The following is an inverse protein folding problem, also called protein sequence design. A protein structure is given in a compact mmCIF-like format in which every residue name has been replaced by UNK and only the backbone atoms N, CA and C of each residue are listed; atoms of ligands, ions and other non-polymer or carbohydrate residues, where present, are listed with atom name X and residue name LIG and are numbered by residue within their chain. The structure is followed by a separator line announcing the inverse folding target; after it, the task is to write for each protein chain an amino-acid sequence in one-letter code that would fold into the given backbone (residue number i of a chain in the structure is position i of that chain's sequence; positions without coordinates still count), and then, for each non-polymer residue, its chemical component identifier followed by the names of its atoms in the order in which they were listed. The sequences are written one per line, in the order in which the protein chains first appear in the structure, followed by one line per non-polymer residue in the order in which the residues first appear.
data_IF_527559892732
#
_entry.id   IF_527559892732
#
_cell.length_a   1.000
_cell.length_b   1.000
_cell.length_c   1.000
_cell.angle_alpha   90.00
_cell.angle_beta   90.00
_cell.angle_gamma   90.00
#
_symmetry.space_group_name_H-M   'P 1'
#
loop_
_entity.id
_entity.type
_entity.pdbx_description
1 polymer ?
#
# COMPACT_ATOMS: atom_id res chain seq x y z
N UNK A 1 20.45 -46.24 -7.40
CA UNK A 1 19.73 -45.51 -6.49
C UNK A 1 19.82 -44.22 -6.33
N UNK A 2 18.80 -43.14 -7.47
CA UNK A 2 18.89 -41.92 -7.81
C UNK A 2 17.80 -41.56 -7.69
N UNK A 3 16.50 -41.53 -7.08
CA UNK A 3 15.62 -41.02 -7.03
C UNK A 3 15.15 -40.27 -5.49
N UNK A 4 14.50 -39.16 -5.67
CA UNK A 4 14.33 -38.00 -4.59
C UNK A 4 15.42 -36.72 -3.90
N UNK A 5 16.71 -37.02 -4.83
CA UNK A 5 16.99 -35.78 -4.53
C UNK A 5 16.61 -34.40 -5.50
N UNK A 6 15.93 -34.41 -6.53
CA UNK A 6 14.94 -33.43 -7.52
C UNK A 6 14.04 -32.41 -6.20
N UNK A 7 13.04 -33.52 -5.90
CA UNK A 7 11.92 -33.10 -5.17
C UNK A 7 12.40 -32.02 -3.94
N UNK A 8 13.68 -32.53 -3.44
CA UNK A 8 14.15 -31.43 -2.32
C UNK A 8 14.32 -30.25 -2.67
N UNK A 9 15.26 -29.85 -3.76
CA UNK A 9 15.78 -28.88 -4.57
C UNK A 9 14.76 -27.87 -4.95
N UNK A 10 13.46 -28.43 -5.48
CA UNK A 10 12.65 -27.62 -5.75
C UNK A 10 11.94 -27.33 -4.56
N UNK A 11 11.75 -27.97 -3.35
CA UNK A 11 11.09 -26.83 -2.33
C UNK A 11 11.77 -26.33 -1.50
N UNK A 12 13.10 -26.27 -1.97
CA UNK A 12 13.91 -24.81 -1.22
C UNK A 12 13.93 -23.56 -1.85
N UNK A 13 13.61 -23.67 -3.16
CA UNK A 13 13.46 -22.61 -4.15
C UNK A 13 11.93 -22.23 -3.76
N UNK A 14 11.03 -22.69 -3.41
CA UNK A 14 9.52 -22.20 -3.16
C UNK A 14 9.09 -21.79 -1.68
N UNK A 15 10.41 -21.75 -0.85
CA UNK A 15 10.12 -20.90 0.38
C UNK A 15 10.27 -19.76 0.09
N UNK A 16 11.06 -19.07 -0.51
CA UNK A 16 11.87 -18.02 -0.52
C UNK A 16 10.99 -16.29 -0.81
N UNK A 17 9.65 -16.41 -0.36
CA UNK A 17 8.64 -15.23 -1.02
C UNK A 17 7.82 -15.50 -0.33
N UNK A 18 7.38 -15.73 1.09
CA UNK A 18 6.30 -14.99 1.64
C UNK A 18 7.19 -14.00 2.80
N UNK A 19 7.24 -12.85 2.00
CA UNK A 19 7.30 -11.51 2.78
C UNK A 19 6.47 -11.43 3.93
N UNK A 20 6.41 -11.50 5.07
CA UNK A 20 5.09 -11.69 5.52
C UNK A 20 5.22 -9.96 6.29
N UNK A 21 3.93 -9.08 6.33
CA UNK A 21 3.40 -8.06 6.62
C UNK A 21 4.13 -7.71 7.76
N UNK A 22 4.50 -6.75 8.24
CA UNK A 22 5.46 -6.56 9.72
C UNK A 22 4.25 -5.84 10.58
N UNK A 23 3.96 -6.20 11.92
CA UNK A 23 3.36 -6.00 12.17
C UNK A 23 4.04 -4.70 13.75
N UNK A 24 3.81 -4.04 14.00
CA UNK A 24 3.97 -2.90 14.85
C UNK A 24 2.69 -3.22 16.05
N UNK A 25 3.57 -3.30 17.36
CA UNK A 25 2.89 -3.75 18.34
C UNK A 25 3.31 -3.14 19.04
N UNK A 26 2.53 -1.82 19.66
CA UNK A 26 2.47 -1.05 20.65
C UNK A 26 1.85 -1.11 22.06
N UNK A 27 2.16 -2.36 22.57
CA UNK A 27 1.92 -3.02 23.65
C UNK A 27 1.62 -2.56 24.92
N UNK A 28 1.08 -2.35 25.82
CA UNK A 28 0.76 -2.05 27.12
C UNK A 28 0.85 -0.43 27.76
N UNK A 29 0.15 0.70 26.43
CA UNK A 29 0.34 1.99 26.61
C UNK A 29 -0.50 2.24 28.06
N UNK A 30 -0.33 2.79 28.64
CA UNK A 30 -0.08 3.36 30.04
C UNK A 30 0.05 4.78 30.42
N UNK A 31 -0.40 5.73 29.47
CA UNK A 31 -0.30 7.29 29.10
C UNK A 31 1.43 7.47 29.06
N UNK A 32 2.26 7.18 29.04
CA UNK A 32 3.68 7.34 28.81
C UNK A 32 4.03 6.90 27.46
N UNK A 33 5.46 8.13 26.73
CA UNK A 33 5.81 8.08 25.85
C UNK A 33 6.56 6.41 25.06
N UNK A 34 5.69 6.27 23.65
CA UNK A 34 6.51 4.98 23.09
C UNK A 34 7.04 4.92 22.47
N UNK A 35 8.61 4.39 21.96
CA UNK A 35 9.22 4.20 20.61
C UNK A 35 9.30 2.89 20.50
N UNK A 36 9.08 2.20 18.90
CA UNK A 36 9.11 1.14 19.14
C UNK A 36 10.00 1.21 17.05
N UNK A 37 10.96 0.33 17.27
CA UNK A 37 12.22 -0.33 15.73
C UNK A 37 11.45 -0.82 15.28
N UNK A 38 10.97 -0.51 13.97
CA UNK A 38 10.51 -1.05 12.82
C UNK A 38 11.63 -1.69 12.03
N UNK A 39 11.45 -2.65 11.41
CA UNK A 39 12.55 -3.49 10.15
C UNK A 39 11.98 -2.64 9.06
N UNK A 40 10.81 -2.69 8.75
CA UNK A 40 9.96 -1.63 7.89
C UNK A 40 10.27 -0.92 7.43
N UNK A 41 10.35 -0.34 5.37
CA UNK A 41 10.55 1.03 5.63
C UNK A 41 9.30 1.60 5.22
N UNK A 42 9.61 3.34 4.88
CA UNK A 42 8.03 4.29 4.75
C UNK A 42 7.27 3.55 3.72
N UNK A 43 7.69 2.73 2.36
CA UNK A 43 7.13 2.28 1.37
C UNK A 43 6.63 0.89 1.51
N UNK A 44 6.69 0.19 2.58
CA UNK A 44 6.16 -1.34 3.39
C UNK A 44 4.57 -0.56 3.55
N UNK A 45 3.99 -1.90 3.55
CA UNK A 45 2.52 -2.14 3.94
C UNK A 45 3.10 -2.57 5.68
N UNK A 46 2.57 -1.58 6.67
CA UNK A 46 2.30 -1.83 7.96
C UNK A 46 1.45 -2.26 8.51
N UNK A 47 1.34 -3.24 9.72
CA UNK A 47 0.09 -3.68 10.73
C UNK A 47 0.27 -2.79 11.97
N UNK A 48 -0.13 -1.53 12.04
CA UNK A 48 0.30 -1.09 13.16
C UNK A 48 -0.82 -1.74 14.87
N UNK A 49 -0.75 -2.20 15.48
CA UNK A 49 -1.50 -3.19 16.87
C UNK A 49 -1.00 -1.88 17.60
N UNK A 50 -2.04 -1.27 18.43
CA UNK A 50 -1.91 -0.33 19.63
C UNK A 50 -2.98 -0.99 21.20
N UNK A 51 -2.39 -1.31 21.95
CA UNK A 51 -2.90 -2.01 23.00
C UNK A 51 -2.75 -0.93 24.60
N UNK A 52 -4.18 -0.38 24.76
CA UNK A 52 -4.49 0.53 25.83
C UNK A 52 -4.73 -1.11 26.82
N UNK A 53 -3.50 -0.33 27.68
CA UNK A 53 -3.93 -1.22 29.50
C UNK A 53 -4.59 0.18 30.43
N UNK A 54 -4.66 1.64 29.87
CA UNK A 54 -5.03 2.28 31.11
C UNK A 54 -6.83 2.71 30.98
N UNK A 55 -6.77 2.10 32.33
CA UNK A 55 -8.68 2.06 32.25
C UNK A 55 -9.12 3.64 32.94
N UNK A 56 -8.23 4.70 32.94
CA UNK A 56 -8.60 5.95 33.44
C UNK A 56 -8.69 6.83 32.09
N UNK A 57 -7.52 6.27 31.55
CA UNK A 57 -7.43 7.12 30.17
C UNK A 57 -7.60 6.23 28.48
N UNK A 58 -9.06 5.20 28.89
CA UNK A 58 -9.75 4.61 27.83
C UNK A 58 -10.29 5.51 26.66
N UNK A 59 -9.47 6.40 26.05
CA UNK A 59 -9.90 6.67 24.77
C UNK A 59 -11.53 7.25 24.67
N UNK A 60 -12.12 6.99 26.61
CA UNK A 60 -13.74 6.98 26.01
C UNK A 60 -14.92 6.16 24.93
N UNK A 61 -13.98 4.76 24.70
CA UNK A 61 -14.41 3.96 23.13
C UNK A 61 -15.68 3.29 24.03
N UNK A 62 -16.31 3.84 25.20
CA UNK A 62 -17.86 2.86 25.30
C UNK A 62 -19.03 3.63 24.10
N UNK A 63 -19.26 2.84 22.98
CA UNK A 63 -19.74 2.56 22.29
C UNK A 63 -19.73 3.36 20.92
N UNK A 64 -18.02 3.09 20.98
CA UNK A 64 -17.14 3.67 19.85
C UNK A 64 -16.80 2.65 18.81
N UNK A 65 -16.36 2.39 17.66
CA UNK A 65 -16.14 1.44 16.56
C UNK A 65 -15.14 1.62 16.24
N UNK A 66 -14.51 3.17 16.57
CA UNK A 66 -13.07 3.36 15.67
C UNK A 66 -12.47 4.32 16.72
N UNK A 67 -10.58 4.15 16.48
CA UNK A 67 -10.03 5.53 17.14
C UNK A 67 -9.35 5.92 15.89
N UNK A 68 -9.09 7.82 15.59
CA UNK A 68 -7.88 8.19 14.92
C UNK A 68 -6.66 8.26 14.79
N UNK A 69 -5.66 8.02 14.07
CA UNK A 69 -4.38 8.16 13.91
C UNK A 69 -4.08 9.70 13.52
N UNK A 70 -3.68 10.72 14.36
CA UNK A 70 -3.18 11.60 13.98
C UNK A 70 -1.33 11.45 13.28
N UNK A 71 -1.13 11.46 12.44
CA UNK A 71 0.78 11.35 11.92
C UNK A 71 1.22 11.70 11.42
N UNK A 72 2.69 12.04 11.02
CA UNK A 72 3.26 12.28 10.11
C UNK A 72 4.91 11.51 10.15
N UNK A 73 5.13 11.58 9.09
CA UNK A 73 6.58 11.58 8.71
C UNK A 73 8.15 11.60 8.93
N UNK A 74 8.56 11.31 9.59
CA UNK A 74 10.10 12.25 10.37
C UNK A 74 11.12 11.85 9.41
N UNK A 75 11.29 12.96 8.77
CA UNK A 75 12.49 13.67 8.16
C UNK A 75 13.69 14.15 8.43
N UNK A 76 14.44 14.58 7.56
CA UNK A 76 15.34 15.80 7.37
C UNK A 76 14.91 17.24 8.25
N UNK A 77 13.56 17.49 7.83
CA UNK A 77 12.72 18.74 8.06
C UNK A 77 12.47 18.65 9.47
N UNK A 78 12.10 17.58 9.82
CA UNK A 78 12.12 17.11 10.96
C UNK A 78 10.45 16.14 11.11
N UNK A 79 10.25 16.31 12.37
CA UNK A 79 8.61 15.43 12.46
C UNK A 79 7.28 15.83 12.14
N UNK A 80 6.34 14.85 11.96
CA UNK A 80 5.44 15.27 11.64
C UNK A 80 5.31 15.71 10.08
N UNK A 81 5.67 15.44 9.51
CA UNK A 81 5.72 15.75 7.93
C UNK A 81 4.51 15.06 6.95
N UNK A 82 3.51 16.56 6.23
CA UNK A 82 2.86 15.83 5.69
C UNK A 82 1.28 15.36 6.77
N UNK A 83 1.45 15.74 8.23
CA UNK A 83 -0.06 15.38 8.91
C UNK A 83 -0.51 16.22 8.39
N UNK A 84 -2.38 15.70 8.02
CA UNK A 84 -3.37 16.82 7.62
C UNK A 84 -3.44 17.57 9.18
N UNK A 85 -4.45 18.27 9.27
CA UNK A 85 -4.60 19.24 10.28
C UNK A 85 -5.47 18.56 11.60
N UNK A 86 -5.12 18.72 13.16
CA UNK A 86 -5.21 17.65 13.98
C UNK A 86 -6.60 17.72 13.77
N UNK A 87 -7.66 18.47 13.95
CA UNK A 87 -9.09 18.17 13.88
C UNK A 87 -9.59 17.58 12.80
N UNK A 88 -8.45 17.68 11.09
CA UNK A 88 -9.38 16.73 10.62
C UNK A 88 -9.61 15.62 10.35
N UNK A 89 -10.53 14.83 11.21
CA UNK A 89 -10.87 13.35 11.27
C UNK A 89 -11.09 12.82 10.33
N UNK A 90 -11.37 13.32 9.07
CA UNK A 90 -11.78 12.66 7.60
C UNK A 90 -10.48 12.70 7.35
N UNK A 91 -9.57 12.51 7.46
CA UNK A 91 -8.49 12.75 6.73
C UNK A 91 -7.13 11.28 6.87
N UNK A 92 -7.50 11.51 8.48
CA UNK A 92 -7.10 10.73 9.76
C UNK A 92 -7.08 9.42 9.01
N UNK A 93 -6.00 8.53 9.64
CA UNK A 93 -6.38 6.78 9.45
C UNK A 93 -7.12 6.44 10.62
N UNK A 94 -7.85 5.44 10.83
CA UNK A 94 -8.69 4.91 11.67
C UNK A 94 -8.16 3.92 11.59
N UNK A 95 -8.10 3.11 13.14
CA UNK A 95 -8.03 1.87 14.36
C UNK A 95 -9.33 1.25 14.26
N UNK A 96 -9.69 0.40 13.64
CA UNK A 96 -11.09 -0.52 13.61
C UNK A 96 -10.91 -1.35 15.61
N UNK A 97 -11.64 -1.10 16.62
CA UNK A 97 -11.89 -2.12 17.90
C UNK A 97 -12.27 -3.43 17.39
N UNK A 98 -11.91 -3.96 17.77
CA UNK A 98 -12.62 -5.48 18.04
C UNK A 98 -13.67 -5.58 18.95
N UNK A 99 -14.62 -5.97 18.95
CA UNK A 99 -15.55 -6.12 19.50
C UNK A 99 -15.74 -6.28 21.19
N UNK A 100 -14.81 -7.19 21.63
CA UNK A 100 -14.25 -7.23 22.85
C UNK A 100 -14.56 -5.75 23.58
N UNK A 101 -14.08 -4.77 22.94
CA UNK A 101 -13.21 -3.79 23.57
C UNK A 101 -14.31 -2.62 23.55
N UNK A 102 -15.38 -2.69 23.49
CA UNK A 102 -16.38 -1.91 23.52
C UNK A 102 -16.93 -0.89 25.06
N UNK A 103 -16.25 -1.76 25.93
CA UNK A 103 -16.25 -1.19 27.90
C UNK A 103 -15.35 -0.70 28.14
N UNK A 104 -15.69 0.50 28.37
CA UNK A 104 -14.81 1.56 29.08
C UNK A 104 -13.96 1.46 30.07
N UNK A 105 -14.61 0.62 31.13
CA UNK A 105 -13.88 -0.41 32.80
C UNK A 105 -13.82 -1.55 31.83
N UNK A 106 -13.21 -2.04 30.76
CA UNK A 106 -12.80 -3.26 30.62
C UNK A 106 -11.22 -3.07 29.80
N UNK A 107 -10.40 -3.26 30.18
CA UNK A 107 -8.81 -3.35 29.70
C UNK A 107 -8.29 -4.83 29.65
N UNK A 108 -6.97 -4.92 28.52
CA UNK A 108 -7.02 -3.99 27.18
C UNK A 108 -8.00 -3.90 26.01
N UNK A 109 -8.04 -2.81 25.87
CA UNK A 109 -8.66 -2.57 24.54
C UNK A 109 -7.25 -2.28 23.47
N UNK A 110 -7.38 -3.33 21.98
CA UNK A 110 -7.10 -3.45 20.94
C UNK A 110 -7.45 -3.04 19.58
N UNK A 111 -6.63 -2.10 19.09
CA UNK A 111 -7.46 -0.97 17.99
C UNK A 111 -5.94 -1.91 17.26
N UNK A 112 -6.08 -1.98 15.44
CA UNK A 112 -5.56 -2.23 14.73
C UNK A 112 -5.87 -1.51 13.30
N UNK A 113 -4.93 -1.30 12.22
CA UNK A 113 -4.64 -1.09 11.10
C UNK A 113 -3.63 -1.02 10.53
N UNK A 114 -4.14 -1.77 8.80
CA UNK A 114 -2.51 -1.56 7.97
C UNK A 114 -2.61 -0.52 7.15
N UNK A 115 -1.43 0.36 7.05
CA UNK A 115 -1.51 1.29 6.35
C UNK A 115 -0.11 1.09 5.73
N UNK A 116 -0.22 1.60 4.39
CA UNK A 116 1.41 2.13 3.54
C UNK A 116 1.65 3.75 3.90
N UNK A 117 2.50 4.26 4.55
CA UNK A 117 2.73 5.86 5.08
C UNK A 117 2.97 6.08 3.83
N UNK A 118 3.99 5.53 2.72
CA UNK A 118 4.28 6.42 1.81
C UNK A 118 3.26 7.47 0.71
N UNK A 119 2.10 6.35 1.09
CA UNK A 119 0.97 6.38 -0.48
C UNK A 119 -0.27 7.46 0.52
N UNK A 120 0.05 7.20 2.07
CA UNK A 120 -1.38 8.15 2.46
C UNK A 120 -0.54 9.82 3.14
N UNK A 121 0.67 9.63 3.65
CA UNK A 121 1.07 11.02 3.44
C UNK A 121 2.11 11.34 2.18
N UNK A 122 1.02 11.86 1.56
CA UNK A 122 1.19 12.15 -0.20
C UNK A 122 1.47 13.93 -0.58
N UNK A 123 1.58 14.55 0.65
CA UNK A 123 1.61 15.52 1.08
C UNK A 123 3.19 15.69 1.08
N UNK A 124 4.03 14.82 1.77
CA UNK A 124 5.90 14.75 1.65
C UNK A 124 5.90 14.31 0.30
N UNK A 125 6.96 15.10 -0.64
CA UNK A 125 7.44 14.41 -2.08
C UNK A 125 7.94 13.35 -2.09
N UNK A 126 7.91 12.62 -3.17
CA UNK A 126 8.72 11.92 -3.51
C UNK A 126 10.64 11.73 -3.70
N UNK A 127 10.91 11.09 -3.17
CA UNK A 127 12.39 11.11 -3.17
C UNK A 127 12.71 11.59 -1.49
N UNK A 128 11.99 12.06 -0.67
CA UNK A 128 12.54 12.43 0.48
C UNK A 128 13.06 11.64 1.65
N UNK A 129 14.11 11.45 2.40
CA UNK A 129 14.76 10.78 2.94
C UNK A 129 13.52 10.35 4.38
N UNK A 130 13.71 9.22 4.75
CA UNK A 130 12.29 9.26 5.66
C UNK A 130 12.93 8.51 6.68
N UNK A 131 12.74 8.74 8.08
CA UNK A 131 13.76 8.01 8.99
C UNK A 131 12.52 7.33 10.24
N UNK A 132 10.83 7.87 10.17
CA UNK A 132 10.04 7.34 11.57
C UNK A 132 9.16 7.76 10.90
N UNK A 133 8.26 7.28 11.99
CA UNK A 133 6.95 8.28 11.89
C UNK A 133 6.13 8.58 13.21
N UNK A 134 5.84 9.80 13.54
CA UNK A 134 5.05 10.82 14.75
C UNK A 134 4.02 10.32 14.66
N UNK A 135 3.39 9.97 15.90
CA UNK A 135 1.84 9.52 15.59
C UNK A 135 1.20 9.80 16.96
N UNK A 136 -0.32 10.09 16.89
CA UNK A 136 -0.61 9.76 18.12
C UNK A 136 -2.21 9.34 18.01
N UNK A 137 -3.07 8.78 18.52
CA UNK A 137 -4.17 8.37 19.05
C UNK A 137 -4.92 9.47 19.22
N UNK A 138 -6.47 9.20 18.59
CA UNK A 138 -7.77 10.24 19.63
C UNK A 138 -8.71 9.67 19.17
N UNK A 139 -9.68 9.77 20.19
CA UNK A 139 -11.49 9.75 19.74
C UNK A 139 -11.67 10.83 18.82
N UNK A 140 -13.19 10.71 18.94
CA UNK A 140 -13.57 11.60 17.56
C UNK A 140 -13.95 13.05 18.21
N UNK A 141 -13.57 13.23 19.80
CA UNK A 141 -13.96 14.27 20.45
C UNK A 141 -12.36 15.29 20.31
N UNK A 142 -12.10 15.04 19.47
CA UNK A 142 -10.59 15.60 19.10
C UNK A 142 -9.27 15.60 20.50
N UNK A 143 -8.49 16.70 20.72
CA UNK A 143 -6.81 16.57 21.03
C UNK A 143 -7.59 17.05 22.69
N UNK A 144 -6.40 16.97 23.73
CA UNK A 144 -6.12 17.16 25.11
C UNK A 144 -7.05 15.88 26.03
N UNK A 145 -6.39 16.19 27.34
CA UNK A 145 -6.31 15.45 28.50
C UNK A 145 -6.93 13.39 27.82
N UNK A 146 -8.01 12.95 28.40
CA UNK A 146 -8.13 11.57 28.18
C UNK A 146 -8.57 10.89 26.51
N UNK A 147 -8.80 11.87 26.08
CA UNK A 147 -9.19 12.08 24.64
C UNK A 147 -8.01 11.80 23.26
N UNK A 148 -6.60 11.57 24.07
CA UNK A 148 -5.74 11.35 22.89
C UNK A 148 -4.42 10.84 23.66
N UNK A 149 -3.56 9.94 22.47
CA UNK A 149 -2.21 10.01 23.72
C UNK A 149 -0.86 10.36 23.71
N UNK A 150 -0.19 10.32 24.27
CA UNK A 150 0.69 11.54 24.11
C UNK A 150 2.02 11.36 22.20
N UNK A 151 2.56 11.85 22.11
CA UNK A 151 3.60 11.91 20.98
C UNK A 151 4.45 10.07 21.02
N UNK A 152 4.14 9.37 20.39
CA UNK A 152 4.42 7.77 19.90
C UNK A 152 5.10 8.16 18.47
N UNK A 153 6.22 6.92 18.91
CA UNK A 153 7.23 7.17 17.57
C UNK A 153 7.21 5.85 17.10
N UNK A 154 7.41 5.26 15.71
CA UNK A 154 7.72 3.99 15.14
C UNK A 154 9.09 5.00 14.50
N UNK A 155 10.47 4.05 14.80
CA UNK A 155 11.13 4.07 14.22
C UNK A 155 11.62 3.32 13.04
N UNK A 156 11.31 3.73 11.73
CA UNK A 156 11.37 2.87 10.89
C UNK A 156 12.60 2.85 9.96
N UNK A 157 13.11 1.56 9.22
CA UNK A 157 14.29 1.12 8.44
C UNK A 157 14.10 2.69 7.32
N UNK A 158 15.39 3.66 7.52
CA UNK A 158 15.90 4.52 6.54
C UNK A 158 15.59 4.26 5.21
N UNK A 159 15.07 5.30 4.31
CA UNK A 159 14.15 4.77 3.07
C UNK A 159 13.86 5.93 2.15
N UNK A 160 13.77 6.26 0.75
CA UNK A 160 13.62 7.30 0.26
C UNK A 160 12.32 6.85 0.04
N UNK A 161 10.87 8.10 0.22
CA UNK A 161 10.08 7.79 0.11
C UNK A 161 9.28 7.61 -1.53
N UNK A 162 8.88 6.75 -1.83
CA UNK A 162 7.57 6.68 -3.16
C UNK A 162 6.92 6.77 -3.04
N UNK A 163 5.80 6.79 -3.34
CA UNK A 163 4.00 6.89 -3.30
C UNK A 163 3.83 6.07 -4.69
N UNK A 164 4.55 5.49 -5.32
CA UNK A 164 4.18 4.95 -6.42
C UNK A 164 3.14 3.46 -5.47
N UNK A 165 1.86 3.49 -5.95
CA UNK A 165 1.28 2.06 -5.87
C UNK A 165 1.66 0.77 -6.45
N UNK A 166 2.79 0.62 -5.74
CA UNK A 166 3.22 -0.74 -5.87
C UNK A 166 2.48 -1.53 -5.35
N UNK A 167 1.27 -2.03 -6.25
CA UNK A 167 1.14 -3.90 -6.58
C UNK A 167 2.64 -4.14 -6.56
N UNK A 168 3.30 -4.94 -6.12
CA UNK A 168 4.11 -5.76 -6.44
C UNK A 168 4.58 -5.91 -7.74
N UNK A 169 5.18 -5.24 -8.14
CA UNK A 169 5.44 -4.89 -9.96
C UNK A 169 6.58 -5.86 -10.25
N UNK A 170 6.03 -7.24 -10.21
CA UNK A 170 7.07 -7.87 -10.78
C UNK A 170 7.33 -7.18 -12.44
N UNK A 171 8.36 -6.66 -12.25
CA UNK A 171 9.01 -5.89 -13.15
C UNK A 171 9.29 -6.21 -14.89
N UNK A 172 8.39 -7.46 -15.06
CA UNK A 172 8.18 -8.31 -16.31
C UNK A 172 7.47 -7.18 -16.97
N UNK A 173 6.74 -6.13 -17.04
CA UNK A 173 5.87 -5.80 -17.78
C UNK A 173 6.73 -4.24 -18.15
N UNK A 174 7.39 -3.52 -17.40
CA UNK A 174 7.63 -2.20 -17.25
C UNK A 174 8.43 -2.00 -18.68
N UNK A 175 9.28 -3.01 -18.82
CA UNK A 175 10.30 -2.71 -19.99
C UNK A 175 9.36 -2.51 -21.53
N UNK A 176 8.12 -2.99 -21.58
CA UNK A 176 7.13 -2.91 -22.45
C UNK A 176 7.36 -1.12 -23.32
N UNK A 177 7.71 -1.54 -24.39
CA UNK A 177 7.06 -0.52 -24.95
C UNK A 177 5.76 -0.37 -26.21
N UNK A 178 4.69 0.41 -26.38
CA UNK A 178 4.06 0.11 -26.84
C UNK A 178 4.04 2.00 -28.00
N UNK A 179 3.87 1.51 -29.35
CA UNK A 179 3.55 2.35 -30.68
C UNK A 179 2.46 2.29 -31.40
N UNK A 180 1.92 3.29 -31.79
CA UNK A 180 0.97 2.99 -32.83
C UNK A 180 1.05 3.85 -34.35
N UNK A 181 1.04 2.86 -35.32
CA UNK A 181 1.43 3.43 -36.48
C UNK A 181 0.16 3.23 -37.80
N UNK A 182 -0.28 4.23 -38.11
CA UNK A 182 -1.35 3.76 -39.36
C UNK A 182 -2.62 3.11 -38.43
N UNK A 183 -2.94 3.32 -37.34
CA UNK A 183 -4.02 2.07 -36.65
C UNK A 183 -3.20 0.59 -36.58
N UNK A 184 -2.17 0.30 -36.83
CA UNK A 184 -1.62 -0.86 -35.90
C UNK A 184 -1.03 -0.47 -34.77
N UNK A 185 -1.49 -1.35 -34.03
CA UNK A 185 -0.81 -1.39 -32.13
C UNK A 185 0.81 -2.23 -32.45
N UNK A 186 2.21 -1.54 -31.68
CA UNK A 186 2.76 -2.62 -31.78
C UNK A 186 3.39 -2.83 -30.30
N UNK A 187 3.69 -3.94 -29.45
CA UNK A 187 3.87 -4.32 -28.40
C UNK A 187 5.61 -4.87 -28.85
N UNK A 188 6.46 -4.04 -28.32
CA UNK A 188 7.96 -4.44 -28.11
C UNK A 188 8.42 -4.49 -26.37
N UNK A 189 9.72 -5.49 -26.23
CA UNK A 189 10.15 -5.22 -25.22
C UNK A 189 10.05 -6.35 -24.11
N UNK A 190 9.18 -7.21 -24.36
CA UNK A 190 8.31 -8.32 -23.73
C UNK A 190 8.57 -9.63 -24.43
N UNK A 191 9.00 -10.70 -23.67
CA UNK A 191 8.94 -12.35 -23.95
C UNK A 191 8.02 -12.96 -22.85
N UNK A 192 6.92 -13.63 -23.54
CA UNK A 192 6.12 -14.90 -22.81
C UNK A 192 4.61 -14.83 -23.13
N UNK A 193 4.09 -14.99 -22.54
CA UNK A 193 2.17 -15.11 -22.89
C UNK A 193 2.04 -13.78 -22.06
N UNK A 194 0.84 -12.99 -23.32
CA UNK A 194 0.21 -12.23 -22.46
C UNK A 194 -1.14 -12.06 -23.28
N UNK A 195 -1.94 -11.46 -22.17
CA UNK A 195 -3.22 -10.68 -22.18
C UNK A 195 -3.09 -9.57 -22.65
N UNK A 196 -4.12 -9.16 -23.69
CA UNK A 196 -4.50 -7.74 -23.78
C UNK A 196 -5.60 -7.50 -23.89
N UNK A 197 -6.58 -6.60 -23.19
CA UNK A 197 -7.85 -5.65 -23.63
C UNK A 197 -7.67 -4.78 -24.11
N UNK A 198 -8.84 -4.08 -24.74
CA UNK A 198 -8.64 -2.08 -25.18
C UNK A 198 -10.19 -1.81 -24.83
N UNK A 199 -10.27 -0.83 -24.60
CA UNK A 199 -11.25 -0.27 -23.30
C UNK A 199 -11.32 1.19 -23.90
N UNK A 200 -12.44 2.07 -24.32
CA UNK A 200 -13.04 3.18 -24.82
C UNK A 200 -12.70 3.98 -23.56
N UNK A 201 -12.56 5.21 -23.93
CA UNK A 201 -12.46 6.53 -22.83
C UNK A 201 -13.93 6.27 -21.43
N UNK A 202 -14.75 5.41 -21.89
CA UNK A 202 -16.10 5.35 -20.88
C UNK A 202 -15.85 4.20 -20.08
N UNK A 203 -14.69 3.16 -20.38
CA UNK A 203 -14.36 2.13 -19.60
C UNK A 203 -15.27 0.88 -20.31
N UNK A 204 -15.69 1.07 -21.11
CA UNK A 204 -16.19 0.22 -22.10
C UNK A 204 -15.17 -1.12 -22.94
N UNK A 205 -15.05 -2.39 -22.79
CA UNK A 205 -14.41 -3.31 -23.65
C UNK A 205 -14.62 -3.63 -24.90
N UNK A 206 -13.91 -3.26 -25.68
CA UNK A 206 -13.61 -3.53 -27.22
C UNK A 206 -13.00 -4.56 -27.67
N UNK A 207 -11.86 -5.02 -27.55
CA UNK A 207 -11.04 -5.74 -27.54
C UNK A 207 -10.70 -6.50 -26.32
N UNK A 208 -10.23 -7.67 -26.57
CA UNK A 208 -9.51 -8.62 -25.67
C UNK A 208 -9.19 -10.01 -26.83
N UNK A 209 -7.98 -10.11 -26.00
CA UNK A 209 -7.43 -11.10 -26.78
C UNK A 209 -6.32 -12.06 -25.23
N UNK A 210 -6.13 -13.35 -25.22
CA UNK A 210 -5.81 -13.98 -23.98
C UNK A 210 -4.98 -15.11 -24.80
N UNK A 211 -3.31 -15.36 -24.17
CA UNK A 211 -2.54 -16.04 -24.04
C UNK A 211 -1.49 -15.65 -25.22
N UNK A 212 -1.64 -14.58 -25.52
CA UNK A 212 -0.61 -14.18 -26.98
C UNK A 212 0.52 -14.32 -26.91
N UNK A 213 1.57 -15.29 -27.51
CA UNK A 213 3.04 -15.71 -27.31
C UNK A 213 3.73 -14.66 -28.43
N UNK A 214 4.28 -14.10 -26.86
CA UNK A 214 5.63 -12.65 -27.92
C UNK A 214 6.51 -12.78 -27.17
N UNK A 215 7.41 -12.40 -28.79
CA UNK A 215 8.64 -12.96 -29.08
C UNK A 215 9.12 -11.41 -28.82
N UNK A 216 10.11 -11.14 -28.11
CA UNK A 216 10.46 -9.75 -28.29
C UNK A 216 9.10 -8.32 -28.75
N UNK A 217 8.20 -8.57 -29.78
CA UNK A 217 7.60 -7.83 -30.10
C UNK A 217 6.10 -8.76 -30.94
N UNK A 218 5.25 -7.74 -30.65
CA UNK A 218 3.27 -8.36 -31.21
C UNK A 218 3.17 -7.39 -31.76
N UNK A 219 2.58 -7.35 -32.80
CA UNK A 219 1.43 -5.97 -33.22
C UNK A 219 -0.07 -6.66 -33.74
N UNK A 220 -0.86 -5.92 -33.64
CA UNK A 220 -2.55 -6.37 -34.08
C UNK A 220 -3.03 -4.72 -34.60
N UNK A 221 -3.47 -4.94 -35.82
CA UNK A 221 -4.46 -4.39 -36.53
C UNK A 221 -5.83 -3.56 -35.63
N UNK A 222 -5.65 -2.36 -35.70
CA UNK A 222 -7.14 -1.31 -35.05
C UNK A 222 -7.89 -0.27 -36.21
N UNK A 223 -7.59 -1.16 -37.32
CA UNK A 223 -8.37 -0.72 -38.56
C UNK A 223 -9.93 -0.05 -38.09
N UNK A 224 -10.52 -0.85 -37.69
CA UNK A 224 -12.21 -0.67 -37.11
C UNK A 224 -12.25 0.10 -35.83
N UNK A 225 -11.39 0.83 -35.56
CA UNK A 225 -12.03 1.69 -34.71
C UNK A 225 -11.59 3.10 -34.95
N UNK A 226 -12.71 3.97 -34.52
CA UNK A 226 -12.58 5.36 -34.80
C UNK A 226 -11.72 5.88 -34.31
N UNK A 227 -11.06 7.63 -34.91
CA UNK A 227 -9.74 8.05 -34.38
C UNK A 227 -10.29 8.76 -33.39
N UNK A 228 -9.08 8.24 -31.98
CA UNK A 228 -9.52 8.83 -30.66
C UNK A 228 -8.59 8.54 -29.27
N UNK A 229 -8.70 8.27 -28.26
CA UNK A 229 -8.33 7.93 -27.16
C UNK A 229 -9.00 6.84 -26.67
N UNK A 230 -8.02 5.49 -26.48
CA UNK A 230 -8.72 4.56 -25.65
C UNK A 230 -7.22 4.21 -25.09
N UNK A 231 -7.89 2.97 -23.98
CA UNK A 231 -7.07 2.39 -23.08
C UNK A 231 -6.71 0.96 -23.08
N UNK A 232 -5.28 0.47 -23.23
CA UNK A 232 -4.85 -0.62 -23.03
C UNK A 232 -4.13 -1.24 -21.72
N UNK A 233 -5.06 -2.30 -21.51
CA UNK A 233 -4.92 -2.91 -20.17
C UNK A 233 -4.10 -4.72 -20.73
N UNK A 234 -2.72 -4.77 -20.36
CA UNK A 234 -1.75 -5.84 -20.69
C UNK A 234 -1.65 -6.47 -19.77
N UNK A 235 -2.17 -8.02 -19.19
CA UNK A 235 -1.89 -8.64 -18.47
C UNK A 235 -0.99 -10.23 -18.73
N UNK A 236 -0.21 -10.06 -17.60
CA UNK A 236 0.18 -11.88 -17.67
C UNK A 236 -0.08 -12.28 -16.28
N UNK A 237 0.60 -13.58 -16.02
CA UNK A 237 -0.22 -14.49 -15.25
C UNK A 237 -0.23 -13.58 -13.64
N UNK A 238 0.87 -12.71 -13.30
CA UNK A 238 1.27 -11.89 -12.42
C UNK A 238 1.15 -10.66 -12.00
N UNK A 239 1.21 -9.64 -13.22
CA UNK A 239 1.24 -8.50 -13.45
C UNK A 239 0.42 -7.95 -14.33
N UNK A 240 -0.52 -6.39 -14.28
CA UNK A 240 -1.09 -6.07 -14.66
C UNK A 240 -0.49 -4.50 -15.41
N UNK A 241 -0.74 -4.27 -16.73
CA UNK A 241 -0.21 -2.80 -16.84
C UNK A 241 -1.12 -2.06 -17.69
N UNK A 242 -1.56 -0.81 -17.30
CA UNK A 242 -2.41 -0.12 -18.72
C UNK A 242 -1.89 1.34 -18.57
N UNK A 243 -2.09 1.38 -20.05
CA UNK A 243 -1.53 2.58 -21.02
C UNK A 243 -2.25 3.43 -21.41
N UNK A 244 -2.40 4.29 -22.00
CA UNK A 244 -2.83 5.33 -22.98
C UNK A 244 -2.43 5.08 -24.58
N UNK A 245 -3.80 4.79 -25.02
CA UNK A 245 -3.47 4.63 -26.95
C UNK A 245 -4.35 5.52 -27.53
N UNK A 246 -3.84 6.34 -28.59
CA UNK A 246 -4.10 7.29 -29.33
C UNK A 246 -3.89 6.98 -30.95
N UNK A 247 -5.18 6.85 -31.35
CA UNK A 247 -5.23 6.66 -32.32
C UNK A 247 -5.54 7.67 -33.70
N UNK A 248 -4.90 7.72 -35.00
CA UNK A 248 -4.99 8.54 -35.86
C UNK A 248 -5.26 8.20 -37.11
#
# INVERSE_FOLDING_TARGET
MMKNYFTSIVLMFVLQFVSAQEMVNLSGYDGSPLNFTATSTVNDNITIIFEDVDIINNFYTQFQSVIYMFGGLDTTDGGFQGSPDFNDLGSQPVLNLVASDTDDNAAPNTYSLTINLAQHYSAVPDGTMVFGFNLLFQNQFGGGGNNQTVDLYIDLADAMKNSILSIVDELSLNNIKIDVRKKRLFISGYNGSLNYSLYNIMGQKILTKNNVNVSNSYSFDLLNLKDGIYILKLDNDNTSRTMKVLLR
#
